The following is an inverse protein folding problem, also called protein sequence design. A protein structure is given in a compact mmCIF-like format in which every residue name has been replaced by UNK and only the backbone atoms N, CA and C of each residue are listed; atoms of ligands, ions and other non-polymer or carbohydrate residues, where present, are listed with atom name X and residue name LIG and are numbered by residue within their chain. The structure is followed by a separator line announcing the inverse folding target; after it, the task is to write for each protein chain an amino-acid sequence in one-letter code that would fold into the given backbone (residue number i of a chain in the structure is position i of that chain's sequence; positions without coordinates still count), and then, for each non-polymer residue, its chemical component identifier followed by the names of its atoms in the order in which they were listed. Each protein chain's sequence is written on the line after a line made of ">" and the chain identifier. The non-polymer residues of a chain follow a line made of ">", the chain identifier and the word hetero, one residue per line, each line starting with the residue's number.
data_IF_829703626864
#
_entry.id   IF_829703626864
#
_cell.length_a   1.000
_cell.length_b   1.000
_cell.length_c   1.000
_cell.angle_alpha   90.00
_cell.angle_beta   90.00
_cell.angle_gamma   90.00
#
_symmetry.space_group_name_H-M   'P 1'
#
loop_
_entity.id
_entity.type
_entity.pdbx_description
1 polymer ?
#
# COMPACT_ATOMS: atom_id res chain seq x y z
N UNK A 1 -10.13 -27.12 19.72
CA UNK A 1 -8.54 -26.94 18.55
C UNK A 1 -7.75 -26.71 19.43
N UNK A 2 -7.07 -27.25 19.18
CA UNK A 2 -5.50 -27.38 19.91
C UNK A 2 -4.50 -26.35 19.23
N UNK A 3 -4.03 -25.76 20.42
CA UNK A 3 -2.88 -24.78 20.34
C UNK A 3 -1.83 -25.71 19.36
N UNK A 4 -1.28 -24.38 18.28
CA UNK A 4 -0.10 -24.72 17.19
C UNK A 4 0.93 -23.76 17.85
N UNK A 5 0.66 -22.71 17.94
CA UNK A 5 2.24 -21.47 17.82
C UNK A 5 1.44 -20.70 19.31
N UNK A 6 2.37 -20.65 20.05
CA UNK A 6 2.20 -19.73 21.48
C UNK A 6 3.38 -18.28 21.41
N UNK A 7 2.90 -17.11 21.66
CA UNK A 7 3.62 -16.04 21.69
C UNK A 7 3.23 -15.93 23.18
N UNK A 8 4.32 -15.64 24.02
CA UNK A 8 4.74 -15.09 25.26
C UNK A 8 5.05 -14.04 25.42
N UNK A 9 4.38 -12.58 25.97
CA UNK A 9 5.33 -11.20 26.38
C UNK A 9 6.45 -10.85 25.47
N UNK A 10 6.33 -11.33 23.97
CA UNK A 10 7.46 -10.69 23.33
C UNK A 10 7.66 -8.74 22.59
N UNK A 11 8.91 -9.00 22.99
CA UNK A 11 9.24 -7.70 23.09
C UNK A 11 10.84 -7.47 23.19
N UNK A 12 10.47 -6.34 21.89
CA UNK A 12 11.72 -5.83 20.53
C UNK A 12 11.79 -4.14 20.49
N UNK A 13 12.86 -4.11 20.56
CA UNK A 13 13.39 -2.44 20.72
C UNK A 13 14.45 -2.30 19.51
N UNK A 14 14.58 -0.99 18.91
CA UNK A 14 15.58 -0.60 17.89
C UNK A 14 15.56 0.82 18.62
N UNK A 15 17.11 0.79 19.02
CA UNK A 15 17.63 2.25 19.96
C UNK A 15 16.15 2.37 20.63
N UNK A 16 15.81 3.89 20.57
CA UNK A 16 14.67 4.41 21.13
C UNK A 16 13.00 4.19 20.66
N UNK A 17 13.19 3.15 19.50
CA UNK A 17 11.57 2.83 18.87
C UNK A 17 11.16 1.20 19.78
N UNK A 18 10.14 1.31 20.74
CA UNK A 18 9.39 -0.21 21.13
C UNK A 18 8.72 -0.51 19.83
N UNK A 19 9.16 -1.52 19.40
CA UNK A 19 9.05 -2.04 17.83
C UNK A 19 7.65 -2.62 18.58
N UNK A 20 8.08 -3.74 19.33
CA UNK A 20 6.90 -5.07 19.88
C UNK A 20 6.98 -4.64 21.59
N UNK A 21 5.80 -4.66 22.23
CA UNK A 21 5.68 -5.02 23.93
C UNK A 21 4.95 -5.47 24.46
N UNK A 22 5.10 -6.78 24.98
CA UNK A 22 4.78 -7.52 25.48
C UNK A 22 3.19 -7.96 24.98
N UNK A 23 3.45 -8.46 24.01
CA UNK A 23 2.91 -9.24 22.72
C UNK A 23 2.64 -10.65 22.83
N UNK A 24 1.50 -11.14 22.93
CA UNK A 24 0.80 -12.15 23.68
C UNK A 24 -0.30 -12.72 22.97
N UNK A 25 -0.53 -13.64 22.48
CA UNK A 25 -1.28 -14.60 22.18
C UNK A 25 -0.71 -16.39 21.19
N UNK A 26 -2.22 -16.94 21.11
CA UNK A 26 -2.00 -18.06 20.73
C UNK A 26 -2.39 -18.21 18.70
N UNK A 27 -1.95 -19.45 18.18
CA UNK A 27 -2.37 -19.59 16.74
C UNK A 27 -3.27 -20.94 17.30
N UNK A 28 -4.00 -21.34 16.42
CA UNK A 28 -4.66 -23.23 16.80
C UNK A 28 -4.65 -23.73 15.74
N UNK A 29 -4.59 -25.06 15.49
CA UNK A 29 -4.40 -25.68 14.28
C UNK A 29 -5.70 -25.32 13.71
N UNK A 30 -5.25 -25.50 12.18
CA UNK A 30 -6.39 -25.26 11.23
C UNK A 30 -6.81 -24.07 11.13
N UNK A 31 -6.72 -23.01 11.58
CA UNK A 31 -6.90 -21.38 12.09
C UNK A 31 -6.49 -20.27 10.86
N UNK A 32 -7.25 -19.32 10.39
CA UNK A 32 -6.71 -18.66 10.28
C UNK A 32 -6.88 -17.39 11.07
N UNK A 33 -5.49 -16.49 11.50
CA UNK A 33 -5.41 -15.47 12.58
C UNK A 33 -4.75 -14.56 11.23
N UNK A 34 -5.39 -13.20 11.59
CA UNK A 34 -5.10 -12.08 10.75
C UNK A 34 -4.38 -11.48 11.85
N UNK A 35 -3.47 -10.47 11.81
CA UNK A 35 -3.03 -9.63 12.44
C UNK A 35 -2.98 -8.40 11.36
N UNK A 36 -3.79 -7.09 12.45
CA UNK A 36 -3.97 -5.74 11.78
C UNK A 36 -3.33 -4.84 12.64
N UNK A 37 -3.28 -3.92 11.76
CA UNK A 37 -2.49 -2.27 12.43
C UNK A 37 -2.04 -1.55 11.48
N UNK A 38 -1.69 -0.42 11.86
CA UNK A 38 -1.38 0.75 11.29
C UNK A 38 -0.01 0.27 10.64
N UNK A 39 0.21 1.28 9.80
CA UNK A 39 2.15 0.65 9.27
C UNK A 39 3.16 1.62 10.44
N UNK A 40 3.95 0.78 10.76
CA UNK A 40 4.67 0.85 12.20
C UNK A 40 4.49 0.51 13.43
N UNK A 41 3.17 0.18 13.48
CA UNK A 41 2.49 -1.33 14.67
C UNK A 41 3.31 -2.60 15.18
N UNK A 42 4.09 -2.20 14.38
CA UNK A 42 4.78 -3.80 14.80
C UNK A 42 4.90 -4.90 14.28
N UNK A 43 3.81 -4.97 13.54
CA UNK A 43 3.56 -6.17 12.79
C UNK A 43 4.46 -7.20 11.86
N UNK A 44 4.98 -6.66 10.82
CA UNK A 44 6.29 -7.10 10.42
C UNK A 44 7.69 -8.11 11.34
N UNK A 45 7.83 -6.73 12.18
CA UNK A 45 8.70 -7.04 13.46
C UNK A 45 8.36 -8.35 13.92
N UNK A 46 7.65 -8.33 14.64
CA UNK A 46 6.96 -9.57 15.26
C UNK A 46 6.99 -10.77 14.53
N UNK A 47 6.23 -10.94 12.88
CA UNK A 47 6.85 -11.98 12.50
C UNK A 47 7.73 -12.29 11.94
N UNK A 48 8.85 -11.26 12.03
CA UNK A 48 10.22 -11.77 11.50
C UNK A 48 11.39 -12.23 12.84
N UNK A 49 10.65 -11.64 14.03
CA UNK A 49 10.94 -12.59 15.27
C UNK A 49 10.65 -14.22 15.17
N UNK A 50 8.86 -14.76 15.07
CA UNK A 50 8.44 -15.44 15.07
C UNK A 50 9.59 -16.22 13.50
N UNK A 51 9.69 -16.10 12.53
CA UNK A 51 10.61 -16.18 11.68
C UNK A 51 11.87 -16.83 11.70
N UNK A 52 12.40 -16.27 12.68
CA UNK A 52 13.96 -16.40 12.98
C UNK A 52 14.64 -15.49 12.60
N UNK A 53 14.65 -14.10 11.80
CA UNK A 53 15.32 -13.10 11.31
C UNK A 53 15.65 -12.00 12.46
N UNK A 54 15.28 -11.79 13.98
CA UNK A 54 15.20 -11.02 14.75
C UNK A 54 15.23 -12.00 15.95
N UNK A 55 16.09 -11.13 16.88
CA UNK A 55 15.44 -11.54 18.44
C UNK A 55 15.26 -10.95 19.18
N UNK A 56 14.06 -11.27 19.86
CA UNK A 56 13.37 -10.81 21.27
C UNK A 56 14.66 -10.31 22.06
N UNK A 57 13.68 -9.13 22.66
CA UNK A 57 14.75 -8.69 23.77
C UNK A 57 14.03 -9.20 25.36
N UNK A 58 12.86 -9.98 25.03
CA UNK A 58 12.31 -10.52 26.27
C UNK A 58 11.20 -11.51 25.82
N UNK A 59 10.52 -12.52 26.45
CA UNK A 59 9.34 -13.47 26.14
C UNK A 59 9.86 -14.71 25.28
N UNK A 60 9.20 -15.71 24.88
CA UNK A 60 9.34 -16.98 24.64
C UNK A 60 7.96 -17.03 23.51
N UNK A 61 8.52 -18.03 22.04
CA UNK A 61 7.31 -18.37 21.02
C UNK A 61 7.86 -19.95 21.19
N UNK A 62 7.02 -20.37 21.41
CA UNK A 62 6.27 -22.51 21.69
C UNK A 62 5.34 -22.78 20.14
N UNK A 63 6.43 -23.57 19.19
CA UNK A 63 5.58 -24.15 18.45
C UNK A 63 5.05 -25.67 18.93
N UNK A 64 4.12 -25.79 18.78
CA UNK A 64 3.85 -27.77 19.24
C UNK A 64 4.34 -27.60 20.92
N UNK A 65 4.21 -27.07 21.61
CA UNK A 65 4.38 -26.93 22.87
C UNK A 65 5.68 -27.20 23.44
N UNK A 66 6.58 -26.85 22.18
CA UNK A 66 8.41 -26.55 22.29
C UNK A 66 8.87 -25.18 21.46
N UNK A 67 10.12 -25.06 22.89
CA UNK A 67 10.57 -23.93 23.04
C UNK A 67 11.17 -23.41 21.24
N UNK A 68 10.76 -22.35 20.39
CA UNK A 68 11.67 -22.31 18.79
C UNK A 68 13.28 -21.18 19.76
N UNK A 69 13.92 -21.97 18.46
CA UNK A 69 15.23 -21.15 18.39
C UNK A 69 15.43 -19.45 17.90
N UNK A 70 15.51 -18.33 18.62
CA UNK A 70 15.30 -17.30 17.83
C UNK A 70 16.39 -17.33 16.95
N UNK A 71 16.47 -16.32 15.89
CA UNK A 71 17.47 -15.62 15.24
C UNK A 71 18.20 -16.96 14.29
N UNK A 72 17.30 -17.93 13.98
CA UNK A 72 17.52 -19.08 13.03
C UNK A 72 16.52 -19.69 12.54
N UNK A 73 16.03 -19.01 11.46
CA UNK A 73 15.20 -19.63 10.33
C UNK A 73 15.45 -20.48 9.36
N UNK A 74 16.57 -21.04 9.61
CA UNK A 74 16.77 -22.69 8.94
C UNK A 74 15.51 -23.57 9.78
N UNK A 75 15.99 -23.38 11.34
CA UNK A 75 15.19 -24.22 12.64
C UNK A 75 14.18 -23.66 12.06
N UNK A 76 13.66 -22.98 12.28
CA UNK A 76 11.85 -22.04 11.88
C UNK A 76 10.90 -23.01 10.69
N UNK A 77 12.18 -22.88 9.88
CA UNK A 77 11.33 -23.61 8.69
C UNK A 77 11.78 -25.45 8.80
N UNK A 78 12.73 -25.93 9.13
CA UNK A 78 12.79 -27.23 9.56
C UNK A 78 11.58 -27.53 10.93
N UNK A 79 11.07 -27.11 11.14
CA UNK A 79 10.05 -27.07 12.65
C UNK A 79 8.67 -26.85 11.57
N UNK A 80 8.57 -26.57 10.39
CA UNK A 80 6.92 -26.42 9.79
C UNK A 80 6.44 -25.48 9.56
N UNK A 81 7.48 -24.35 10.50
CA UNK A 81 7.36 -22.50 10.07
C UNK A 81 7.37 -21.97 8.67
N UNK A 82 6.81 -21.89 7.62
CA UNK A 82 7.09 -20.77 6.26
C UNK A 82 6.56 -19.53 6.62
N UNK A 83 7.54 -18.71 5.78
CA UNK A 83 6.64 -17.48 5.33
C UNK A 83 7.03 -16.84 4.01
N UNK A 84 5.96 -15.96 3.62
CA UNK A 84 5.86 -15.32 2.10
C UNK A 84 5.95 -13.90 2.55
N UNK A 85 6.99 -13.72 2.16
CA UNK A 85 7.17 -11.87 2.61
C UNK A 85 6.39 -10.94 1.30
N UNK A 86 6.16 -9.44 1.95
CA UNK A 86 5.50 -8.49 1.13
C UNK A 86 6.56 -8.38 -0.63
N UNK A 87 7.42 -8.88 -0.56
CA UNK A 87 8.23 -8.45 -1.70
C UNK A 87 8.67 -9.83 -1.94
N UNK A 88 8.55 -10.28 -3.27
CA UNK A 88 9.25 -11.64 -3.69
C UNK A 88 10.65 -11.77 -3.49
N UNK A 89 10.95 -13.03 -2.94
CA UNK A 89 12.54 -13.68 -3.16
C UNK A 89 12.49 -14.91 -3.85
N UNK A 90 12.14 -14.53 -5.24
CA UNK A 90 12.64 -15.14 -6.29
C UNK A 90 13.67 -15.01 -7.16
N UNK A 91 14.56 -15.71 -7.52
CA UNK A 91 15.31 -15.48 -8.79
C UNK A 91 14.93 -15.52 -9.96
N UNK A 92 14.76 -14.37 -10.75
CA UNK A 92 13.99 -13.65 -12.18
C UNK A 92 14.93 -14.76 -13.38
N UNK A 93 15.69 -14.86 -13.63
CA UNK A 93 16.45 -15.59 -13.87
C UNK A 93 16.51 -17.51 -14.07
N UNK A 94 15.71 -17.43 -13.32
CA UNK A 94 15.46 -19.33 -13.11
C UNK A 94 14.38 -19.71 -13.50
N UNK A 95 14.34 -20.84 -13.43
CA UNK A 95 12.97 -21.57 -13.53
C UNK A 95 12.37 -21.68 -12.27
N UNK A 96 10.88 -22.10 -12.68
CA UNK A 96 9.61 -22.43 -11.49
C UNK A 96 10.17 -23.07 -10.37
N UNK A 97 10.85 -24.47 -11.52
CA UNK A 97 11.19 -25.73 -10.68
C UNK A 97 12.81 -25.13 -9.62
N UNK A 98 13.61 -24.82 -10.31
CA UNK A 98 14.96 -24.49 -9.51
C UNK A 98 14.70 -23.50 -9.00
N UNK A 99 13.84 -22.40 -8.98
CA UNK A 99 13.39 -21.22 -7.72
C UNK A 99 13.08 -22.72 -6.39
N UNK A 100 12.36 -23.69 -6.88
CA UNK A 100 12.28 -24.12 -5.66
C UNK A 100 12.89 -25.35 -4.81
N UNK A 101 13.80 -25.95 -5.70
CA UNK A 101 14.91 -26.76 -5.30
C UNK A 101 16.12 -26.52 -4.81
N UNK A 102 16.40 -24.39 -5.33
CA UNK A 102 17.32 -24.03 -4.56
C UNK A 102 17.14 -23.55 -3.13
N UNK A 103 18.93 -23.99 -2.67
CA UNK A 103 18.76 -23.98 -0.87
C UNK A 103 18.50 -25.21 -0.17
N UNK A 104 18.05 -26.06 -1.11
CA UNK A 104 17.78 -27.35 -0.06
C UNK A 104 18.16 -28.22 0.38
N UNK A 105 19.59 -28.44 -0.25
CA UNK A 105 21.09 -29.18 0.24
C UNK A 105 22.12 -28.56 -0.27
N UNK A 106 23.06 -28.88 0.86
CA UNK A 106 24.25 -28.63 0.35
C UNK A 106 25.00 -28.73 -1.18
N UNK A 107 25.79 -27.60 -1.26
CA UNK A 107 26.21 -27.47 -2.49
C UNK A 107 27.46 -28.92 -2.99
N UNK A 108 27.06 -30.18 -1.79
CA UNK A 108 28.16 -31.33 -2.00
C UNK A 108 27.06 -32.37 -2.66
N UNK A 109 25.70 -32.08 -2.67
CA UNK A 109 24.42 -33.38 -2.95
C UNK A 109 24.08 -33.14 -4.38
N UNK A 110 24.85 -33.25 -5.58
CA UNK A 110 24.07 -33.05 -6.53
C UNK A 110 23.15 -34.12 -7.35
N UNK A 111 22.48 -34.73 -6.70
CA UNK A 111 22.25 -36.24 -7.23
C UNK A 111 20.33 -35.49 -6.25
N UNK A 112 19.43 -34.44 -6.18
CA UNK A 112 18.52 -34.03 -5.98
C UNK A 112 17.82 -35.07 -7.74
N UNK A 113 16.72 -36.18 -7.83
CA UNK A 113 16.79 -36.41 -8.71
C UNK A 113 15.71 -35.50 -8.89
N UNK A 114 15.81 -34.81 -10.23
CA UNK A 114 14.58 -33.69 -10.75
C UNK A 114 12.99 -34.13 -10.57
N UNK A 115 13.35 -35.67 -11.12
CA UNK A 115 12.06 -36.21 -11.14
C UNK A 115 11.29 -36.49 -9.83
N UNK A 116 12.09 -36.65 -8.60
CA UNK A 116 11.58 -36.53 -7.25
C UNK A 116 11.06 -35.34 -6.88
N UNK A 117 11.73 -34.24 -6.93
CA UNK A 117 11.44 -32.75 -6.87
C UNK A 117 9.87 -32.52 -7.57
N UNK A 118 10.00 -33.19 -9.08
CA UNK A 118 8.92 -32.67 -9.85
C UNK A 118 7.45 -33.56 -9.07
N UNK A 119 7.71 -34.79 -8.98
CA UNK A 119 6.50 -35.38 -8.43
C UNK A 119 5.90 -34.61 -6.84
N UNK A 120 6.99 -34.15 -6.39
CA UNK A 120 6.65 -33.50 -4.67
C UNK A 120 5.55 -32.50 -5.30
N UNK A 121 5.96 -31.86 -6.05
CA UNK A 121 5.71 -30.50 -6.24
C UNK A 121 4.17 -30.71 -7.25
N UNK A 122 3.86 -31.52 -8.25
CA UNK A 122 2.93 -31.93 -9.31
C UNK A 122 1.82 -32.14 -7.86
N UNK A 123 2.18 -33.19 -6.93
CA UNK A 123 1.47 -33.64 -5.57
C UNK A 123 1.14 -32.04 -4.94
N UNK A 124 1.89 -31.27 -4.63
CA UNK A 124 1.35 -30.03 -3.83
C UNK A 124 0.20 -29.17 -4.61
N UNK A 125 0.68 -28.89 -6.23
CA UNK A 125 -0.08 -28.59 -7.02
C UNK A 125 -1.35 -28.50 -7.01
N UNK A 126 -1.41 -30.01 -7.15
CA UNK A 126 -3.45 -30.83 -6.92
C UNK A 126 -3.67 -30.72 -5.88
N UNK A 127 -2.75 -30.70 -4.62
CA UNK A 127 -3.29 -30.80 -3.62
C UNK A 127 -4.32 -29.53 -2.76
N UNK A 128 -3.42 -28.74 -3.30
CA UNK A 128 -4.02 -26.73 -2.82
C UNK A 128 -3.98 -26.50 -4.15
N UNK A 129 -4.30 -26.59 -5.39
CA UNK A 129 -4.99 -26.64 -6.17
C UNK A 129 -4.15 -24.95 -6.87
N UNK A 130 -3.08 -24.95 -7.20
CA UNK A 130 -1.82 -23.80 -7.38
C UNK A 130 -0.82 -24.25 -8.62
N UNK A 131 -2.08 -24.43 -9.99
CA UNK A 131 -1.08 -24.87 -10.85
C UNK A 131 -0.11 -23.83 -11.25
N UNK A 132 0.92 -24.10 -11.96
CA UNK A 132 1.88 -23.47 -12.76
C UNK A 132 2.73 -24.27 -13.05
N UNK A 133 3.32 -23.80 -14.32
CA UNK A 133 4.31 -24.57 -15.25
C UNK A 133 5.64 -24.61 -14.56
N UNK A 134 6.53 -26.04 -14.41
CA UNK A 134 7.74 -25.92 -13.76
C UNK A 134 8.68 -25.36 -14.61
N UNK A 135 8.63 -25.28 -15.73
CA UNK A 135 9.54 -25.02 -16.82
C UNK A 135 9.24 -23.48 -16.93
N UNK A 136 8.89 -22.75 -16.88
CA UNK A 136 8.42 -21.04 -17.31
C UNK A 136 9.62 -20.00 -16.23
N UNK A 137 10.36 -19.68 -16.91
CA UNK A 137 10.95 -18.79 -16.75
C UNK A 137 10.23 -17.88 -15.67
N UNK A 138 11.05 -17.51 -14.01
CA UNK A 138 10.34 -16.76 -13.30
C UNK A 138 9.95 -15.34 -14.01
N UNK A 139 10.87 -14.52 -14.18
CA UNK A 139 10.68 -13.42 -15.20
C UNK A 139 9.72 -13.08 -15.93
N UNK A 140 9.05 -14.30 -16.66
CA UNK A 140 7.93 -14.32 -17.55
C UNK A 140 6.40 -14.47 -17.06
N UNK A 141 6.82 -14.74 -15.70
CA UNK A 141 5.83 -15.06 -14.91
C UNK A 141 4.44 -13.77 -14.15
N UNK A 142 3.05 -13.99 -14.45
CA UNK A 142 2.36 -12.97 -13.66
C UNK A 142 2.54 -12.45 -12.08
N UNK A 143 1.98 -11.83 -11.93
CA UNK A 143 2.14 -11.47 -10.49
C UNK A 143 1.77 -12.47 -9.12
N UNK A 144 0.48 -12.80 -9.91
CA UNK A 144 -0.18 -14.33 -9.13
C UNK A 144 0.13 -14.88 -9.48
N UNK A 145 1.13 -15.45 -10.57
CA UNK A 145 2.11 -16.43 -10.42
C UNK A 145 3.35 -16.66 -9.79
N UNK A 146 3.97 -15.44 -9.47
CA UNK A 146 5.08 -15.14 -8.34
C UNK A 146 4.45 -15.34 -7.27
N UNK A 147 3.57 -15.18 -6.83
CA UNK A 147 2.94 -15.36 -5.79
C UNK A 147 2.55 -16.74 -5.67
N UNK A 148 2.03 -17.53 -6.50
CA UNK A 148 1.64 -19.06 -5.99
C UNK A 148 2.92 -19.79 -5.82
N UNK A 149 3.85 -19.22 -6.85
CA UNK A 149 5.26 -19.99 -6.81
C UNK A 149 5.99 -19.54 -5.20
N UNK A 150 5.84 -18.85 -4.51
CA UNK A 150 6.59 -18.42 -3.79
C UNK A 150 5.63 -19.05 -2.45
N UNK A 151 4.58 -19.14 -2.92
CA UNK A 151 3.57 -20.20 -1.46
C UNK A 151 4.11 -21.29 -1.96
N UNK A 152 3.96 -21.85 -3.23
CA UNK A 152 4.53 -23.37 -3.21
C UNK A 152 6.18 -24.06 -2.62
N UNK A 153 7.20 -22.90 -2.82
CA UNK A 153 8.44 -22.99 -2.90
C UNK A 153 8.20 -23.48 -0.58
N UNK A 154 7.42 -22.39 0.02
CA UNK A 154 7.50 -22.43 1.24
C UNK A 154 6.40 -24.14 1.84
N UNK A 155 5.49 -24.33 1.08
CA UNK A 155 4.84 -26.13 1.08
C UNK A 155 5.57 -26.88 0.76
N UNK A 156 7.04 -26.75 0.13
CA UNK A 156 7.44 -27.60 -0.74
C UNK A 156 8.38 -28.08 0.92
N UNK A 157 8.99 -27.03 1.53
CA UNK A 157 9.48 -27.56 2.91
C UNK A 157 8.48 -27.67 4.05
N UNK A 158 7.00 -28.57 3.76
CA UNK A 158 6.84 -29.26 4.87
C UNK A 158 6.04 -28.44 5.69
N UNK A 159 5.50 -27.15 5.45
CA UNK A 159 5.48 -26.28 6.06
C UNK A 159 3.75 -26.76 6.72
N UNK A 160 3.87 -26.12 8.08
CA UNK A 160 2.23 -26.44 8.94
C UNK A 160 1.97 -25.16 9.78
N UNK A 161 2.46 -23.99 9.70
CA UNK A 161 2.31 -22.81 10.07
C UNK A 161 2.35 -21.94 8.66
N UNK A 162 2.21 -20.84 7.96
CA UNK A 162 1.93 -20.21 6.85
C UNK A 162 1.83 -18.92 7.43
N UNK A 163 2.48 -17.89 7.40
CA UNK A 163 2.70 -16.72 7.45
C UNK A 163 3.06 -16.24 6.10
N UNK A 164 1.64 -15.06 5.94
CA UNK A 164 1.39 -14.53 4.22
C UNK A 164 1.51 -13.11 5.21
N UNK A 165 2.57 -12.40 4.40
CA UNK A 165 2.99 -10.70 5.06
C UNK A 165 1.91 -9.82 3.20
N UNK A 166 1.14 -9.23 4.01
CA UNK A 166 0.56 -8.46 2.78
C UNK A 166 0.85 -9.18 1.37
N UNK A 167 -0.06 -10.29 1.62
CA UNK A 167 0.00 -11.55 0.02
C UNK A 167 -1.14 -10.57 -1.25
N UNK A 168 -2.22 -9.38 -0.77
CA UNK A 168 -2.56 -9.10 -1.90
C UNK A 168 -2.35 -8.08 -2.04
N UNK A 169 -0.73 -7.05 -2.23
CA UNK A 169 -0.65 -5.78 -2.34
C UNK A 169 -0.68 -5.43 -3.85
N UNK A 170 -0.34 -6.52 -4.84
CA UNK A 170 -0.17 -5.96 -6.04
C UNK A 170 -0.84 -7.04 -6.67
N UNK A 171 -2.41 -7.72 -5.95
CA UNK A 171 -2.89 -8.12 -6.80
C UNK A 171 -4.04 -7.65 -7.34
N UNK A 172 -5.03 -8.08 -8.35
CA UNK A 172 -6.55 -7.19 -8.78
C UNK A 172 -6.98 -8.06 -7.73
N UNK A 173 -8.38 -7.55 -7.79
CA UNK A 173 -9.46 -8.25 -6.82
C UNK A 173 -9.89 -9.45 -7.00
N UNK A 174 -10.07 -9.61 -8.98
CA UNK A 174 -10.70 -11.28 -8.83
C UNK A 174 -9.18 -12.41 -8.26
N UNK A 175 -7.73 -11.77 -8.38
CA UNK A 175 -6.39 -12.41 -7.92
C UNK A 175 -6.71 -12.67 -6.17
N UNK A 176 -7.38 -12.01 -5.98
CA UNK A 176 -7.51 -12.12 -4.18
C UNK A 176 -8.18 -12.94 -4.09
N UNK A 177 -9.35 -13.02 -4.87
CA UNK A 177 -10.60 -13.56 -4.46
C UNK A 177 -10.22 -15.16 -4.80
N UNK A 178 -9.22 -15.78 -5.99
CA UNK A 178 -8.49 -16.80 -6.08
C UNK A 178 -7.44 -17.32 -5.23
N UNK A 179 -6.95 -16.10 -4.54
CA UNK A 179 -5.83 -16.38 -3.57
C UNK A 179 -6.74 -16.66 -2.26
N UNK A 180 -7.73 -16.46 -1.74
CA UNK A 180 -7.96 -16.66 -0.56
C UNK A 180 -8.85 -17.75 -0.85
N UNK A 181 -9.62 -18.23 -1.81
CA UNK A 181 -9.94 -19.71 -2.30
C UNK A 181 -9.15 -20.80 -1.97
N UNK A 182 -7.59 -20.53 -2.53
CA UNK A 182 -6.72 -21.61 -2.17
C UNK A 182 -6.38 -21.61 -0.49
N UNK A 183 -6.15 -20.20 -0.11
CA UNK A 183 -5.87 -20.13 1.51
C UNK A 183 -7.00 -20.90 2.25
N UNK A 184 -8.55 -21.27 1.87
CA UNK A 184 -9.31 -22.17 2.56
C UNK A 184 -9.06 -23.17 2.30
N UNK A 185 -8.52 -23.49 0.77
CA UNK A 185 -8.34 -25.20 0.83
C UNK A 185 -7.07 -25.73 1.47
N UNK A 186 -5.93 -25.06 1.57
CA UNK A 186 -4.99 -25.13 2.07
C UNK A 186 -5.54 -25.46 3.82
N UNK A 187 -6.05 -24.23 4.84
CA UNK A 187 -6.71 -25.13 6.00
C UNK A 187 -7.56 -25.57 6.23
N UNK A 188 -8.47 -26.19 4.99
CA UNK A 188 -9.41 -27.08 5.30
C UNK A 188 -8.63 -28.60 4.82
N UNK A 189 -7.41 -28.56 4.85
CA UNK A 189 -6.36 -29.42 4.58
C UNK A 189 -5.51 -29.69 5.60
N UNK A 190 -5.29 -29.00 6.22
CA UNK A 190 -5.02 -28.96 8.26
C UNK A 190 -4.10 -27.97 8.46
N UNK A 191 -3.87 -27.07 7.28
CA UNK A 191 -2.47 -25.98 7.44
C UNK A 191 -2.94 -24.80 8.30
N UNK A 192 -2.25 -24.51 9.14
CA UNK A 192 -2.50 -23.06 9.70
C UNK A 192 -1.84 -21.66 9.19
N UNK A 193 -2.49 -20.32 9.11
CA UNK A 193 -2.20 -19.69 8.87
C UNK A 193 -2.48 -18.15 9.52
N UNK A 194 -1.24 -17.47 9.24
CA UNK A 194 -1.38 -16.10 10.17
C UNK A 194 -1.03 -14.88 8.84
N UNK A 195 -1.98 -14.29 8.88
CA UNK A 195 -2.62 -13.69 7.24
C UNK A 195 -2.01 -12.07 7.58
N UNK A 196 -1.40 -11.27 7.70
CA UNK A 196 -1.02 -9.75 8.00
C UNK A 196 -1.61 -9.21 6.68
N UNK A 197 -2.87 -8.16 6.93
CA UNK A 197 -2.50 -6.82 5.79
C UNK A 197 -3.47 -5.85 6.73
N UNK A 198 -3.45 -4.87 6.54
CA UNK A 198 -4.14 -3.44 6.35
C UNK A 198 -5.17 -3.57 5.91
N UNK A 199 -5.69 -3.87 4.72
CA UNK A 199 -6.67 -4.28 4.25
C UNK A 199 -8.13 -4.84 5.05
N UNK A 200 -8.87 -3.83 5.72
CA UNK A 200 -10.05 -4.41 6.63
C UNK A 200 -10.99 -5.64 6.14
N UNK A 201 -11.55 -5.41 4.84
CA UNK A 201 -12.73 -5.97 3.98
C UNK A 201 -12.23 -7.47 3.75
N UNK A 202 -10.87 -7.52 3.59
CA UNK A 202 -10.44 -8.59 2.83
C UNK A 202 -10.32 -9.55 4.09
N UNK A 203 -9.56 -9.18 5.31
CA UNK A 203 -9.49 -9.63 7.15
C UNK A 203 -11.09 -10.64 6.94
N UNK A 204 -12.23 -9.39 7.08
CA UNK A 204 -12.93 -10.13 7.29
C UNK A 204 -13.42 -11.03 6.49
N UNK A 205 -13.15 -11.33 5.49
CA UNK A 205 -13.61 -12.43 4.25
C UNK A 205 -13.22 -13.62 4.74
N UNK A 206 -11.70 -13.48 5.19
CA UNK A 206 -11.44 -14.98 5.32
C UNK A 206 -10.94 -15.35 6.74
N UNK A 207 -10.79 -14.95 7.36
CA UNK A 207 -9.96 -14.60 9.03
C UNK A 207 -11.01 -15.40 9.95
N UNK A 208 -10.74 -16.20 10.72
CA UNK A 208 -11.35 -17.04 11.88
C UNK A 208 -11.33 -15.94 12.80
N UNK A 209 -10.10 -15.57 13.34
CA UNK A 209 -10.04 -14.59 14.31
C UNK A 209 -8.96 -13.23 13.95
N UNK A 210 -9.31 -12.14 14.74
CA UNK A 210 -8.69 -10.55 14.29
C UNK A 210 -7.66 -10.74 15.63
N UNK A 211 -6.11 -9.88 15.25
CA UNK A 211 -5.80 -9.60 16.24
C UNK A 211 -5.33 -7.86 15.93
N UNK A 212 -5.12 -7.03 17.00
CA UNK A 212 -5.05 -5.51 16.36
C UNK A 212 -3.95 -5.25 17.23
N UNK A 213 -2.90 -4.33 16.33
CA UNK A 213 -1.73 -4.05 17.04
C UNK A 213 -1.64 -2.46 16.85
N UNK A 214 -1.71 -1.47 17.58
CA UNK A 214 -1.51 -0.28 17.98
C UNK A 214 0.25 -0.08 18.36
N UNK A 215 0.86 0.75 18.29
CA UNK A 215 1.90 1.74 18.97
C UNK A 215 3.12 0.08 19.50
N UNK A 216 2.87 -0.76 18.99
CA UNK A 216 3.88 -1.75 19.24
C UNK A 216 2.81 -3.14 20.85
N UNK A 217 1.75 -2.49 20.73
CA UNK A 217 0.91 -3.33 21.59
C UNK A 217 0.24 -4.07 20.90
N UNK A 218 -0.17 -5.07 21.56
CA UNK A 218 -1.71 -5.90 20.97
C UNK A 218 -3.44 -5.01 22.19
N UNK A 219 -3.70 -4.24 21.00
CA UNK A 219 -4.80 -3.73 21.40
C UNK A 219 -6.41 -4.27 21.70
N UNK A 220 -6.23 -5.56 20.98
CA UNK A 220 -7.39 -5.92 20.85
C UNK A 220 -7.29 -7.58 20.06
N UNK A 221 -8.22 -8.57 20.84
CA UNK A 221 -8.58 -9.64 19.63
C UNK A 221 -10.34 -9.89 19.92
N UNK A 222 -10.60 -10.04 18.42
CA UNK A 222 -12.05 -10.86 18.15
C UNK A 222 -12.28 -11.88 17.42
N UNK A 223 -13.69 -12.39 17.60
CA UNK A 223 -13.84 -13.93 16.44
C UNK A 223 -14.22 -12.86 15.62
N UNK A 224 -14.06 -13.37 13.95
CA UNK A 224 -14.37 -12.29 12.84
C UNK A 224 -15.52 -12.36 12.62
N UNK A 225 -16.46 -13.85 13.19
CA UNK A 225 -18.10 -13.22 13.32
C UNK A 225 -18.45 -12.64 13.84
N UNK A 226 -18.10 -11.85 15.09
CA UNK A 226 -18.03 -10.68 15.76
C UNK A 226 -17.93 -9.41 15.78
N UNK A 227 -17.18 -9.45 14.49
CA UNK A 227 -16.47 -8.26 14.14
C UNK A 227 -17.04 -7.52 12.62
N UNK A 228 -17.53 -6.46 12.90
CA UNK A 228 -17.39 -5.15 12.01
C UNK A 228 -15.96 -4.64 11.92
N UNK A 229 -16.18 -3.61 10.21
CA UNK A 229 -15.82 -3.35 9.95
C UNK A 229 -15.51 -1.90 11.14
N UNK A 230 -16.16 -1.16 11.15
CA UNK A 230 -16.39 0.41 11.85
C UNK A 230 -15.47 -0.55 13.17
N UNK A 231 -15.70 -1.20 13.93
CA UNK A 231 -14.97 -1.79 15.49
C UNK A 231 -13.89 -2.24 15.01
N UNK A 232 -13.57 -3.04 14.11
CA UNK A 232 -11.77 -3.30 13.93
C UNK A 232 -11.05 -1.91 14.01
N UNK A 233 -11.88 -0.81 12.95
CA UNK A 233 -10.96 -0.12 12.67
C UNK A 233 -10.65 1.28 13.27
N UNK A 234 -11.95 1.23 14.58
CA UNK A 234 -11.60 1.98 16.09
C UNK A 234 -10.86 1.58 16.84
N UNK A 235 -9.92 -0.01 16.59
CA UNK A 235 -8.99 -0.41 17.78
C UNK A 235 -8.30 -0.27 16.92
N UNK A 236 -7.84 -0.14 15.75
CA UNK A 236 -6.62 0.30 14.57
C UNK A 236 -5.77 1.68 14.91
N UNK A 237 -7.03 2.67 15.11
CA UNK A 237 -6.65 3.96 14.97
C UNK A 237 -6.57 4.71 16.73
N UNK A 238 -7.89 3.76 17.09
CA UNK A 238 -7.82 4.12 18.65
C UNK A 238 -8.54 5.17 18.99
N UNK A 239 -9.30 5.97 18.16
CA UNK A 239 -10.46 6.87 18.62
C UNK A 239 -11.70 6.00 17.66
N UNK A 240 -12.67 6.57 17.30
CA UNK A 240 -13.78 6.27 16.82
C UNK A 240 -13.71 6.97 15.36
N UNK A 241 -13.56 5.94 14.08
CA UNK A 241 -13.40 7.19 13.06
C UNK A 241 -15.16 7.38 12.12
N UNK A 242 -14.95 8.64 12.38
CA UNK A 242 -16.13 9.45 11.45
C UNK A 242 -15.98 9.74 10.21
N UNK A 243 -16.21 8.62 9.06
CA UNK A 243 -16.51 8.88 7.89
C UNK A 243 -17.01 10.13 7.38
N UNK A 244 -16.96 11.09 7.27
CA UNK A 244 -16.88 12.46 6.33
C UNK A 244 -18.28 11.77 6.08
N UNK A 245 -19.71 12.02 6.21
CA UNK A 245 -21.18 12.04 5.26
C UNK A 245 -20.89 12.91 4.03
N UNK A 246 -20.95 12.54 2.41
CA UNK A 246 -21.59 12.93 1.24
C UNK A 246 -22.56 13.68 1.35
N UNK A 247 -22.11 15.20 1.57
CA UNK A 247 -23.05 16.24 1.59
C UNK A 247 -23.61 16.89 0.20
N UNK A 248 -25.07 16.48 0.23
CA UNK A 248 -25.61 17.22 -1.28
C UNK A 248 -25.10 18.69 -1.44
N UNK A 249 -24.27 19.69 -2.23
CA UNK A 249 -23.89 20.19 -2.58
C UNK A 249 -24.71 20.90 -4.12
N UNK A 250 -24.98 22.10 -3.88
CA UNK A 250 -24.98 22.87 -5.36
C UNK A 250 -23.68 23.16 -6.40
N UNK A 251 -23.59 22.32 -7.21
CA UNK A 251 -22.57 22.42 -7.99
C UNK A 251 -22.45 23.84 -8.87
N UNK A 252 -21.20 24.46 -8.80
CA UNK A 252 -21.07 25.79 -9.12
C UNK A 252 -20.65 26.08 -10.52
N UNK A 253 -19.60 27.27 -10.89
CA UNK A 253 -19.59 26.80 -11.72
C UNK A 253 -18.50 25.78 -12.96
N UNK A 254 -18.62 25.89 -14.17
CA UNK A 254 -17.48 24.94 -14.69
C UNK A 254 -16.13 25.37 -14.75
N UNK A 255 -14.93 24.33 -13.89
CA UNK A 255 -13.90 25.13 -13.46
C UNK A 255 -12.74 24.20 -14.73
N UNK A 256 -13.28 22.82 -15.36
CA UNK A 256 -12.75 22.22 -16.00
C UNK A 256 -13.60 21.94 -17.37
N UNK A 257 -12.71 21.94 -18.15
CA UNK A 257 -13.42 21.07 -19.69
C UNK A 257 -12.37 20.39 -20.65
N UNK A 258 -12.53 19.54 -21.44
CA UNK A 258 -12.20 18.69 -21.82
C UNK A 258 -12.86 18.33 -23.23
N UNK A 259 -12.71 18.68 -24.36
CA UNK A 259 -13.34 18.68 -25.93
C UNK A 259 -12.49 17.92 -26.77
N UNK A 260 -13.28 16.57 -27.04
CA UNK A 260 -12.91 15.52 -28.16
C UNK A 260 -11.06 15.27 -28.11
N UNK A 261 -10.86 15.19 -27.09
CA UNK A 261 -8.92 15.16 -26.61
C UNK A 261 -9.07 13.48 -26.96
N UNK A 262 -7.84 13.80 -28.11
CA UNK A 262 -7.09 12.42 -27.98
C UNK A 262 -5.69 13.00 -28.32
N UNK A 263 -5.20 11.78 -27.17
CA UNK A 263 -3.56 11.31 -27.61
C UNK A 263 -2.99 10.14 -27.96
N UNK A 264 -2.06 10.22 -28.80
CA UNK A 264 -1.06 8.82 -28.74
C UNK A 264 0.52 9.49 -28.73
N UNK A 265 0.77 8.30 -28.13
CA UNK A 265 2.81 8.12 -27.79
C UNK A 265 2.94 8.25 -29.28
N UNK A 266 4.55 8.15 -29.40
CA UNK A 266 5.34 7.52 -30.39
C UNK A 266 5.31 6.22 -29.86
N UNK A 267 5.17 5.98 -28.75
CA UNK A 267 5.91 4.41 -28.10
C UNK A 267 4.90 3.53 -28.73
N UNK A 268 4.68 2.85 -29.34
CA UNK A 268 3.49 1.75 -29.71
C UNK A 268 2.99 0.73 -28.64
N UNK A 269 3.58 0.75 -27.49
CA UNK A 269 2.92 -0.25 -26.50
C UNK A 269 2.11 0.83 -25.39
N UNK A 270 2.08 2.31 -25.74
CA UNK A 270 1.09 3.22 -25.12
C UNK A 270 -0.05 3.37 -25.00
N UNK A 271 -0.59 3.10 -24.11
CA UNK A 271 -2.06 3.14 -24.70
C UNK A 271 -2.93 4.69 -24.79
N UNK A 272 -3.38 4.68 -25.66
CA UNK A 272 -4.01 5.67 -26.50
C UNK A 272 -5.05 5.82 -26.14
N UNK A 273 -5.58 8.04 -26.05
CA UNK A 273 -6.49 8.18 -25.31
C UNK A 273 -7.52 8.34 -26.74
N UNK A 274 -8.48 8.46 -26.61
CA UNK A 274 -9.42 8.49 -28.13
C UNK A 274 -10.87 9.04 -27.67
N UNK A 275 -10.98 10.63 -27.68
CA UNK A 275 -12.60 10.96 -27.58
C UNK A 275 -12.99 11.19 -26.44
N UNK A 276 -12.28 11.56 -25.49
CA UNK A 276 -12.22 11.73 -24.10
C UNK A 276 -12.84 13.36 -23.94
N UNK A 277 -14.09 13.07 -23.34
CA UNK A 277 -14.76 14.71 -23.49
C UNK A 277 -15.26 14.52 -22.12
N UNK A 278 -14.61 15.61 -21.23
CA UNK A 278 -15.01 15.58 -19.70
C UNK A 278 -15.56 17.38 -19.83
N UNK A 279 -16.33 17.24 -18.60
CA UNK A 279 -17.05 18.32 -17.89
C UNK A 279 -16.03 18.26 -16.45
N UNK A 280 -16.31 19.29 -15.59
CA UNK A 280 -16.03 18.95 -14.33
C UNK A 280 -16.53 20.78 -13.51
N UNK A 281 -17.75 20.50 -12.41
CA UNK A 281 -18.18 22.06 -12.02
C UNK A 281 -17.45 22.06 -10.83
N UNK A 282 -17.23 23.01 -9.93
CA UNK A 282 -17.00 23.95 -8.79
C UNK A 282 -17.93 22.88 -7.81
N UNK A 283 -17.39 22.28 -6.76
CA UNK A 283 -17.99 22.06 -6.06
C UNK A 283 -18.32 20.45 -5.93
N UNK A 284 -17.89 19.74 -6.89
CA UNK A 284 -18.44 18.42 -8.06
C UNK A 284 -16.81 17.33 -7.73
N UNK A 285 -17.56 16.47 -7.37
CA UNK A 285 -16.00 15.22 -7.48
C UNK A 285 -16.29 13.80 -8.29
N UNK A 286 -15.46 14.10 -9.23
CA UNK A 286 -16.28 13.01 -10.94
C UNK A 286 -14.78 11.65 -10.45
N UNK A 287 -15.42 10.76 -10.03
CA UNK A 287 -14.08 9.59 -10.33
C UNK A 287 -14.45 9.19 -11.22
N UNK A 288 -13.05 8.81 -11.96
CA UNK A 288 -12.75 7.86 -13.28
C UNK A 288 -12.13 6.54 -12.46
N UNK A 289 -12.97 5.03 -13.18
CA UNK A 289 -12.40 4.30 -12.54
C UNK A 289 -11.56 3.26 -13.68
N UNK A 290 -11.13 2.35 -13.20
CA UNK A 290 -10.40 1.22 -14.35
C UNK A 290 -9.92 0.25 -13.74
N UNK A 291 -9.18 -0.79 -14.13
CA UNK A 291 -8.17 -1.65 -14.26
C UNK A 291 -6.92 -0.61 -14.29
N UNK A 292 -5.37 -1.69 -14.29
CA UNK A 292 -4.30 -0.66 -14.35
C UNK A 292 -3.87 -1.38 -15.97
N UNK A 293 -3.36 -0.25 -16.54
CA UNK A 293 -2.93 -0.37 -18.04
C UNK A 293 -4.09 0.38 -18.76
N UNK A 294 -4.91 0.85 -18.67
CA UNK A 294 -6.33 1.49 -19.31
C UNK A 294 -6.00 2.78 -19.50
N UNK A 295 -5.13 3.21 -19.36
CA UNK A 295 -4.95 4.73 -19.73
C UNK A 295 -4.97 5.67 -18.96
N UNK A 296 -5.08 5.84 -17.77
CA UNK A 296 -5.11 6.53 -16.44
C UNK A 296 -4.72 7.43 -16.49
N UNK A 297 -3.21 6.88 -16.42
CA UNK A 297 -1.78 7.38 -16.41
C UNK A 297 -1.68 8.41 -17.11
N UNK A 298 -2.15 8.37 -18.39
CA UNK A 298 -2.35 9.03 -19.49
C UNK A 298 -2.92 10.33 -19.37
N UNK A 299 -4.19 10.00 -19.32
CA UNK A 299 -5.68 11.20 -18.82
C UNK A 299 -4.78 11.77 -17.54
N UNK A 300 -4.35 11.27 -16.19
CA UNK A 300 -4.14 12.01 -15.30
C UNK A 300 -3.00 13.30 -15.66
N UNK A 301 -1.95 12.70 -16.77
CA UNK A 301 -0.87 13.60 -17.09
C UNK A 301 -1.47 14.60 -18.08
N UNK A 302 -2.57 14.13 -19.01
CA UNK A 302 -2.90 15.69 -20.25
C UNK A 302 -3.74 16.31 -19.21
N UNK A 303 -4.71 15.99 -17.78
CA UNK A 303 -5.20 17.05 -16.86
C UNK A 303 -4.58 17.49 -16.55
N UNK A 304 -3.68 17.18 -16.20
CA UNK A 304 -2.00 18.26 -15.19
C UNK A 304 -1.49 18.99 -16.23
N UNK A 305 -1.44 18.78 -17.65
CA UNK A 305 -0.08 19.44 -18.02
C UNK A 305 1.01 18.65 -18.38
N UNK A 306 1.34 17.92 -18.05
CA UNK A 306 2.28 16.70 -18.28
C UNK A 306 2.38 16.40 -19.93
N UNK A 307 1.29 16.22 -20.12
CA UNK A 307 1.58 15.68 -21.78
C UNK A 307 0.34 16.93 -22.42
N UNK A 308 0.91 16.97 -23.66
CA UNK A 308 -0.07 17.18 -24.87
C UNK A 308 -1.32 16.67 -25.43
N UNK A 309 -1.98 17.26 -25.95
CA UNK A 309 -3.34 16.25 -26.38
C UNK A 309 -2.77 16.64 -28.19
N UNK A 310 -2.97 15.15 -29.17
CA UNK A 310 -2.33 15.50 -30.27
C UNK A 310 -4.00 16.18 -31.17
N UNK A 311 -4.92 16.58 -30.53
CA UNK A 311 -6.03 16.88 -30.77
C UNK A 311 -7.23 17.40 -29.71
N UNK A 312 -8.27 17.78 -30.29
CA UNK A 312 -9.25 18.53 -28.80
C UNK A 312 -8.74 20.17 -28.10
N UNK A 313 -9.65 20.45 -27.33
CA UNK A 313 -9.64 21.74 -26.43
C UNK A 313 -9.22 21.20 -24.92
N UNK A 314 -8.91 22.32 -24.32
CA UNK A 314 -9.03 22.22 -22.99
C UNK A 314 -9.17 23.62 -22.62
N UNK A 315 -10.10 23.77 -21.77
CA UNK A 315 -10.15 24.89 -20.94
C UNK A 315 -10.32 24.74 -19.36
N UNK A 316 -9.70 25.57 -18.59
CA UNK A 316 -9.53 25.79 -17.12
C UNK A 316 -10.47 27.41 -16.83
N UNK A 317 -11.10 26.76 -16.23
CA UNK A 317 -12.03 28.61 -15.71
C UNK A 317 -12.65 28.88 -16.70
N UNK A 318 -13.15 28.22 -17.76
CA UNK A 318 -13.48 28.89 -19.24
C UNK A 318 -12.34 29.33 -19.93
N UNK A 319 -11.34 29.23 -19.61
CA UNK A 319 -10.31 30.10 -20.78
C UNK A 319 -9.12 29.13 -21.18
N UNK A 320 -9.29 28.75 -22.71
CA UNK A 320 -8.68 28.53 -23.64
C UNK A 320 -7.08 28.19 -23.37
N UNK A 321 -6.99 26.45 -22.99
CA UNK A 321 -5.27 26.23 -22.73
C UNK A 321 -5.06 26.39 -23.67
N UNK A 322 -3.53 26.64 -24.97
CA UNK A 322 -3.30 26.05 -25.58
C UNK A 322 -1.43 26.13 -25.67
N UNK A 323 -1.08 26.15 -24.17
CA UNK A 323 0.35 26.00 -23.86
C UNK A 323 0.15 24.54 -22.62
N UNK A 324 0.95 23.64 -22.92
CA UNK A 324 0.34 22.34 -22.50
C UNK A 324 1.72 22.44 -21.53
N UNK A 325 1.87 23.19 -20.23
CA UNK A 325 2.49 23.34 -19.33
C UNK A 325 2.47 22.85 -17.51
N UNK A 326 2.83 22.00 -16.71
CA UNK A 326 2.21 22.16 -15.49
C UNK A 326 2.22 23.55 -15.14
N UNK A 327 3.39 24.71 -15.16
CA UNK A 327 2.96 25.82 -14.51
C UNK A 327 1.66 26.39 -15.22
N UNK A 328 1.69 26.35 -16.85
CA UNK A 328 0.35 26.84 -16.61
C UNK A 328 -1.06 26.21 -16.43
N UNK A 329 -0.93 25.29 -15.95
CA UNK A 329 -2.56 24.39 -15.19
C UNK A 329 -2.20 24.97 -13.79
N UNK A 330 -1.12 25.05 -13.50
CA UNK A 330 -0.69 25.34 -11.86
C UNK A 330 -1.23 26.80 -11.86
N UNK A 331 -1.23 27.84 -12.69
CA UNK A 331 -1.15 29.12 -12.55
C UNK A 331 -2.98 29.50 -12.58
N UNK A 332 -3.21 28.52 -13.50
CA UNK A 332 -4.78 28.76 -13.45
C UNK A 332 -5.72 27.99 -12.58
N UNK A 333 -4.99 27.35 -11.67
CA UNK A 333 -5.62 27.20 -9.92
C UNK A 333 -6.00 25.66 -10.08
N UNK A 334 -4.91 24.63 -11.06
CA UNK A 334 -5.18 23.48 -10.67
C UNK A 334 -3.85 22.71 -9.85
N UNK A 335 -4.36 21.89 -8.78
CA UNK A 335 -3.46 21.15 -7.96
C UNK A 335 -3.45 19.56 -8.68
N UNK A 336 -2.20 19.09 -8.63
CA UNK A 336 -2.01 17.45 -9.09
C UNK A 336 -1.76 17.16 -7.86
N UNK A 337 -2.18 15.70 -7.76
CA UNK A 337 -1.76 14.89 -6.36
C UNK A 337 -1.31 13.50 -7.48
N UNK A 338 -0.12 13.19 -7.80
CA UNK A 338 -0.01 12.28 -8.02
C UNK A 338 0.02 10.81 -8.06
N UNK A 339 -0.03 9.27 -8.45
CA UNK A 339 0.06 7.98 -7.91
C UNK A 339 1.33 7.64 -7.27
N UNK A 340 2.22 8.59 -7.74
CA UNK A 340 3.75 7.92 -7.13
C UNK A 340 3.81 8.66 -6.60
N UNK A 341 3.64 9.33 -4.87
CA UNK A 341 4.19 10.34 -4.30
C UNK A 341 5.61 10.81 -3.59
N UNK A 342 5.85 9.41 -3.78
CA UNK A 342 7.95 9.39 -3.57
C UNK A 342 8.30 9.73 -4.50
N UNK A 343 8.14 9.06 -5.90
CA UNK A 343 8.76 9.55 -7.04
C UNK A 343 8.42 10.84 -7.73
N UNK A 344 7.28 11.15 -7.93
CA UNK A 344 6.59 12.17 -8.48
C UNK A 344 6.44 13.43 -7.83
N UNK A 345 5.65 13.17 -6.09
CA UNK A 345 5.11 13.76 -5.68
C UNK A 345 6.44 14.85 -4.57
N UNK A 346 7.45 14.31 -4.17
CA UNK A 346 8.13 14.74 -3.10
C UNK A 346 9.75 14.60 -3.56
N UNK A 347 10.64 15.19 -3.40
CA UNK A 347 12.36 14.94 -3.27
C UNK A 347 12.35 14.31 -2.12
N UNK A 348 12.91 12.73 -2.03
CA UNK A 348 12.83 12.12 -0.82
C UNK A 348 14.02 12.84 0.55
N UNK A 349 15.33 13.02 -0.30
CA UNK A 349 16.53 13.67 0.28
C UNK A 349 16.69 15.58 0.42
N UNK A 350 15.21 16.07 -0.26
CA UNK A 350 15.04 17.20 0.59
C UNK A 350 14.44 17.27 1.92
N UNK A 351 14.65 18.41 2.33
CA UNK A 351 13.57 18.31 3.80
C UNK A 351 12.33 18.98 3.45
N UNK A 352 11.40 18.41 4.43
CA UNK A 352 10.10 18.40 4.83
C UNK A 352 9.74 20.43 4.36
N UNK A 353 10.37 21.41 4.58
CA UNK A 353 10.15 22.31 4.46
C UNK A 353 10.69 22.99 2.74
N UNK A 354 11.49 22.34 2.40
CA UNK A 354 11.87 22.23 0.95
C UNK A 354 10.61 21.97 0.41
N UNK A 355 10.48 21.20 0.19
CA UNK A 355 9.57 20.11 -0.57
C UNK A 355 8.04 20.62 -0.61
N UNK A 356 7.62 21.11 0.58
CA UNK A 356 6.32 22.18 1.08
C UNK A 356 6.39 23.91 -0.23
N UNK A 357 7.82 24.13 0.02
CA UNK A 357 7.57 25.43 -0.83
C UNK A 357 8.12 25.71 -2.15
N UNK A 358 8.43 24.46 -2.72
CA UNK A 358 9.16 24.40 -3.89
C UNK A 358 7.55 24.97 -5.04
N UNK A 359 6.22 24.62 -4.69
CA UNK A 359 5.24 24.93 -5.48
C UNK A 359 5.11 26.43 -5.35
N UNK A 360 5.76 27.08 -4.46
CA UNK A 360 5.26 28.52 -4.29
C UNK A 360 6.58 29.63 -4.51
N UNK A 361 7.81 28.89 -4.93
CA UNK A 361 9.14 29.79 -4.85
C UNK A 361 8.79 30.98 -5.49
N UNK A 362 7.66 31.06 -6.52
CA UNK A 362 7.54 32.31 -7.05
C UNK A 362 6.54 33.63 -5.97
N UNK A 363 6.37 32.82 -4.81
CA UNK A 363 5.32 33.72 -3.93
C UNK A 363 6.35 34.71 -3.13
N UNK A 364 6.31 36.12 -2.75
CA UNK A 364 6.89 36.76 -1.93
C UNK A 364 7.02 36.56 -0.66
N UNK A 365 5.92 35.17 0.17
CA UNK A 365 5.76 34.33 1.45
C UNK A 365 6.89 33.63 1.55
N UNK A 366 7.70 33.15 0.55
CA UNK A 366 8.76 32.45 0.40
C UNK A 366 9.86 32.87 -0.06
N UNK A 367 9.95 33.80 -1.12
CA UNK A 367 11.18 34.24 -1.92
C UNK A 367 11.07 36.04 -1.87
N UNK A 368 11.98 36.85 -1.53
CA UNK A 368 12.45 38.18 -1.53
C UNK A 368 11.84 38.77 -2.82
N UNK A 369 11.96 39.51 -3.41
CA UNK A 369 12.00 40.17 -4.46
C UNK A 369 12.93 39.93 -5.71
N UNK A 370 14.02 39.98 -5.12
CA UNK A 370 15.36 39.23 -6.12
C UNK A 370 15.31 37.81 -6.31
N UNK A 371 14.32 37.06 -5.88
CA UNK A 371 14.36 35.55 -6.10
C UNK A 371 14.86 34.63 -4.89
N UNK A 372 15.75 35.61 -3.79
CA UNK A 372 16.74 34.49 -3.40
C UNK A 372 15.38 33.83 -1.79
N UNK A 373 15.29 32.55 -1.91
CA UNK A 373 14.66 31.96 -0.32
C UNK A 373 14.77 32.89 0.71
N UNK A 374 13.86 33.15 1.39
CA UNK A 374 14.13 33.30 3.34
C UNK A 374 13.51 31.84 3.48
N UNK A 375 14.64 31.13 4.36
CA UNK A 375 15.00 30.19 4.87
C UNK A 375 14.49 29.82 6.22
N UNK A 376 13.69 31.16 6.91
CA UNK A 376 13.36 31.19 7.87
C UNK A 376 11.71 31.37 7.83
N UNK A 377 11.22 32.67 6.87
CA UNK A 377 9.65 32.69 6.43
C UNK A 377 9.66 31.28 5.76
N UNK A 378 10.05 30.56 5.15
CA UNK A 378 9.80 29.43 4.49
C UNK A 378 9.62 28.56 5.15
N UNK A 379 10.70 27.97 6.42
CA UNK A 379 10.35 27.43 7.68
C UNK A 379 9.10 27.30 8.58
N UNK A 380 8.73 28.55 8.92
CA UNK A 380 7.66 28.83 9.57
C UNK A 380 6.54 28.38 8.64
N UNK A 381 6.23 28.89 7.60
CA UNK A 381 5.33 28.66 6.20
C UNK A 381 4.68 27.03 6.34
N UNK A 382 6.13 26.23 6.26
CA UNK A 382 6.12 24.95 5.83
C UNK A 382 5.24 24.36 7.31
N UNK A 383 5.87 24.80 8.31
CA UNK A 383 5.25 24.34 9.69
C UNK A 383 3.73 25.02 9.84
N UNK A 384 3.44 25.86 9.27
CA UNK A 384 1.85 26.00 9.68
C UNK A 384 1.53 25.58 8.57
N UNK A 385 1.38 24.73 7.27
CA UNK A 385 0.92 24.02 6.18
C UNK A 385 0.90 22.34 7.35
N UNK A 386 1.50 21.99 7.90
CA UNK A 386 1.96 20.51 8.36
C UNK A 386 0.85 20.69 9.63
N UNK A 387 0.95 21.66 10.34
CA UNK A 387 0.12 21.82 11.36
C UNK A 387 -1.45 21.68 11.24
N UNK A 388 -1.58 22.29 10.36
CA UNK A 388 -3.03 22.77 9.27
C UNK A 388 -3.86 21.14 9.00
N UNK A 389 -2.56 20.25 8.48
CA UNK A 389 -3.05 19.24 7.86
C UNK A 389 -2.62 17.87 9.10
N UNK A 390 -2.74 17.73 10.14
CA UNK A 390 -1.83 17.11 11.02
C UNK A 390 -0.63 16.18 10.67
N UNK A 391 0.16 16.79 9.98
CA UNK A 391 1.46 15.95 9.47
C UNK A 391 2.56 15.79 10.94
N UNK A 392 2.54 14.83 11.14
CA UNK A 392 3.52 14.58 12.07
C UNK A 392 4.99 13.88 11.68
N UNK A 393 5.78 14.83 11.84
CA UNK A 393 7.52 15.01 12.10
C UNK A 393 7.93 15.49 13.05
N UNK A 394 9.31 14.87 13.23
CA UNK A 394 9.72 15.09 14.08
C UNK A 394 11.04 16.27 14.30
N UNK A 395 11.40 16.72 13.22
CA UNK A 395 12.10 18.41 12.28
C UNK A 395 11.39 18.50 11.39
N UNK A 396 10.99 20.24 10.72
CA UNK A 396 10.93 20.35 9.92
C UNK A 396 11.83 19.92 8.80
N UNK A 397 12.73 20.37 9.68
CA UNK A 397 14.36 20.12 8.52
C UNK A 397 14.40 18.70 8.34
N UNK A 398 14.12 17.40 8.62
CA UNK A 398 14.11 16.60 8.57
C UNK A 398 13.97 15.85 6.47
N UNK A 399 14.54 15.00 5.61
CA UNK A 399 13.96 14.80 5.03
C UNK A 399 13.22 14.45 4.73
N UNK A 400 12.41 14.01 4.19
CA UNK A 400 11.13 13.64 3.11
C UNK A 400 10.69 12.24 3.18
N UNK A 401 12.18 11.81 3.15
CA UNK A 401 11.76 10.23 2.77
C UNK A 401 11.86 9.83 4.43
N UNK A 402 11.74 10.10 5.48
CA UNK A 402 11.89 9.93 6.59
C UNK A 402 10.33 9.94 7.29
N UNK A 403 9.60 10.28 6.63
CA UNK A 403 8.11 10.45 6.39
C UNK A 403 7.57 9.62 6.50
N UNK A 404 6.32 9.08 7.26
CA UNK A 404 5.42 7.63 6.97
C UNK A 404 4.37 7.99 5.94
N UNK A 405 3.82 7.24 5.07
CA UNK A 405 3.41 6.97 3.88
C UNK A 405 2.26 8.10 3.77
N UNK A 406 1.37 7.53 5.26
CA UNK A 406 0.17 8.68 5.36
C UNK A 406 0.97 9.79 5.64
N UNK A 407 1.27 10.80 5.68
CA UNK A 407 2.18 12.16 6.39
C UNK A 407 2.89 13.05 5.28
N UNK A 408 3.38 11.68 4.27
CA UNK A 408 3.71 12.11 3.14
C UNK A 408 1.94 12.76 2.64
N UNK A 409 1.19 11.76 2.40
CA UNK A 409 0.79 12.47 1.63
C UNK A 409 -0.72 13.19 2.25
N UNK A 410 -0.47 13.39 3.53
CA UNK A 410 -1.15 14.69 4.01
C UNK A 410 -0.23 15.61 3.74
N UNK A 411 1.19 15.81 3.72
CA UNK A 411 1.77 16.57 3.12
C UNK A 411 1.57 17.53 1.86
N UNK A 412 1.36 16.25 0.44
CA UNK A 412 1.33 16.68 -0.57
C UNK A 412 -0.19 17.32 -0.59
N UNK A 413 -1.39 16.76 -0.25
CA UNK A 413 -2.44 17.33 -0.30
C UNK A 413 -2.66 18.77 0.65
N UNK A 414 -2.25 18.74 1.59
CA UNK A 414 -2.09 20.03 2.54
C UNK A 414 -1.28 21.20 1.55
N UNK A 415 -0.08 20.68 0.76
CA UNK A 415 0.91 21.99 0.42
C UNK A 415 -0.18 22.65 -0.72
N UNK A 416 -1.35 21.91 -1.54
CA UNK A 416 -2.03 21.91 -2.81
C UNK A 416 -2.73 23.10 -1.99
N UNK A 417 -4.12 22.35 -1.26
CA UNK A 417 -4.98 22.87 -0.46
C UNK A 417 -4.47 24.13 0.13
N UNK A 418 -3.09 24.29 0.53
CA UNK A 418 -2.72 25.77 0.88
C UNK A 418 -2.63 27.10 -0.09
N UNK A 419 -2.93 26.37 -1.35
CA UNK A 419 -2.75 27.37 -2.54
C UNK A 419 -4.43 28.08 -3.31
N UNK A 420 -5.13 27.60 -2.45
CA UNK A 420 -6.84 27.41 -2.83
C UNK A 420 -6.52 27.43 -3.87
N UNK A 421 -6.48 26.12 -4.78
CA UNK A 421 -6.75 25.50 -5.96
C UNK A 421 -8.53 25.75 -5.76
N UNK A 422 -8.67 25.78 -7.79
CA UNK A 422 -9.92 25.46 -8.03
C UNK A 422 -10.32 23.85 -8.49
N UNK A 423 -9.43 23.57 -9.31
CA UNK A 423 -9.07 21.91 -9.68
C UNK A 423 -8.37 21.39 -8.96
N UNK A 424 -8.85 20.42 -8.36
CA UNK A 424 -8.28 19.11 -7.63
C UNK A 424 -7.64 17.98 -8.88
N UNK A 425 -6.94 17.05 -9.35
CA UNK A 425 -6.94 16.00 -9.75
C UNK A 425 -6.02 15.23 -8.72
N UNK A 426 -6.39 14.17 -7.99
CA UNK A 426 -6.22 13.41 -7.44
C UNK A 426 -5.87 11.40 -8.37
N UNK A 427 -4.71 11.28 -8.06
CA UNK A 427 -4.45 9.97 -8.72
C UNK A 427 -4.10 9.19 -7.54
N UNK A 428 -5.10 8.09 -7.69
CA UNK A 428 -5.15 7.22 -6.10
C UNK A 428 -4.48 7.41 -5.13
N UNK A 429 -4.92 8.74 -4.19
CA UNK A 429 -4.85 9.39 -3.31
C UNK A 429 -4.99 8.34 -1.89
N UNK A 430 -5.80 7.66 -2.07
CA UNK A 430 -5.35 6.72 -0.71
C UNK A 430 -4.47 5.45 -0.81
N UNK A 431 -4.00 4.83 -1.70
CA UNK A 431 -3.39 3.43 -2.08
C UNK A 431 -2.03 3.16 -1.03
N UNK A 432 -2.48 2.43 -0.30
CA UNK A 432 -1.32 1.89 0.97
C UNK A 432 -0.77 2.69 1.51
N UNK A 433 -2.23 3.36 2.18
CA UNK A 433 -2.11 4.26 3.64
C UNK A 433 -3.29 2.97 4.44
N UNK A 434 -2.82 3.74 5.78
CA UNK A 434 -3.99 2.98 6.70
C UNK A 434 -5.01 3.37 6.92
N UNK A 435 -5.77 2.85 7.86
CA UNK A 435 -7.24 3.41 7.92
C UNK A 435 -7.32 5.30 8.31
N UNK A 436 -6.32 5.08 9.49
CA UNK A 436 -6.28 6.18 9.70
C UNK A 436 -5.74 7.76 8.64
N UNK A 437 -5.04 7.41 7.59
CA UNK A 437 -5.13 8.46 6.82
C UNK A 437 -5.81 7.83 5.91
N UNK A 438 -6.13 7.07 5.53
CA UNK A 438 -7.37 6.79 4.74
C UNK A 438 -8.81 8.15 4.99
N UNK A 439 -9.28 8.03 6.29
CA UNK A 439 -10.02 8.54 7.26
C UNK A 439 -9.63 10.61 6.71
N UNK A 440 -8.42 10.72 7.24
CA UNK A 440 -7.76 12.09 6.83
C UNK A 440 -7.38 12.50 5.63
N UNK A 441 -7.24 11.78 4.53
CA UNK A 441 -7.38 12.20 3.13
C UNK A 441 -8.75 12.31 2.72
N UNK A 442 -9.56 11.65 3.03
CA UNK A 442 -11.11 11.77 2.20
C UNK A 442 -11.78 12.59 3.65
N UNK A 443 -11.58 13.12 4.46
CA UNK A 443 -11.87 14.04 5.01
C UNK A 443 -11.04 15.55 4.56
N UNK A 444 -10.03 15.87 3.79
CA UNK A 444 -9.66 16.61 3.10
C UNK A 444 -10.00 17.15 1.86
N UNK A 445 -10.29 15.85 1.18
CA UNK A 445 -11.06 15.60 0.11
C UNK A 445 -12.41 16.18 0.12
N UNK A 446 -12.98 16.14 0.42
CA UNK A 446 -14.35 16.24 0.99
C UNK A 446 -14.67 18.39 1.91
N UNK A 447 -13.59 18.69 2.29
CA UNK A 447 -13.59 20.16 2.52
C UNK A 447 -13.21 20.64 1.60
N UNK A 448 -12.43 20.45 0.50
CA UNK A 448 -12.07 20.88 -0.32
C UNK A 448 -13.03 20.95 -1.49
N UNK A 449 -13.83 20.12 -1.49
CA UNK A 449 -15.13 20.44 -1.97
C UNK A 449 -16.24 21.16 -1.79
N UNK A 450 -16.45 21.13 -0.27
CA UNK A 450 -17.43 22.33 0.59
C UNK A 450 -16.78 23.60 0.46
N UNK A 451 -15.53 24.03 -0.23
CA UNK A 451 -14.99 25.17 -0.45
C UNK A 451 -15.01 25.60 -1.99
N UNK A 452 -15.83 24.29 -2.80
CA UNK A 452 -16.25 24.58 -4.04
C UNK A 452 -15.34 24.62 -4.68
N UNK A 453 -13.81 23.71 -4.60
CA UNK A 453 -13.15 22.94 -5.87
C UNK A 453 -14.08 22.00 -6.44
N UNK A 454 -13.54 22.05 -7.87
CA UNK A 454 -14.13 20.77 -8.71
C UNK A 454 -13.24 19.37 -8.68
N UNK A 455 -13.33 18.56 -8.14
CA UNK A 455 -12.07 17.02 -8.01
C UNK A 455 -12.29 16.00 -8.45
N UNK A 456 -11.49 15.74 -9.41
CA UNK A 456 -10.97 14.87 -10.20
C UNK A 456 -10.19 13.23 -9.35
N UNK A 457 -10.83 12.24 -9.09
CA UNK A 457 -10.35 10.89 -8.66
C UNK A 457 -10.21 10.52 -9.30
N UNK A 458 -8.96 9.85 -9.68
CA UNK A 458 -8.57 8.47 -10.59
C UNK A 458 -8.36 7.36 -9.72
N UNK A 459 -8.82 6.20 -9.92
CA UNK A 459 -8.94 4.96 -9.24
C UNK A 459 -9.02 3.68 -9.73
N UNK A 460 -7.83 2.71 -9.17
CA UNK A 460 -8.00 1.16 -9.60
C UNK A 460 -8.82 0.62 -8.85
N UNK A 461 -9.35 1.03 -7.06
CA UNK A 461 -10.04 0.63 -5.83
C UNK A 461 -11.25 1.37 -5.97
N UNK A 462 -12.74 0.41 -6.77
CA UNK A 462 -13.98 0.92 -6.20
C UNK A 462 -14.70 1.55 -5.09
N UNK A 463 -14.03 0.95 -3.92
CA UNK A 463 -13.71 1.17 -2.84
C UNK A 463 -13.60 2.57 -2.15
N UNK A 464 -12.29 3.10 -3.18
CA UNK A 464 -12.21 4.71 -2.80
C UNK A 464 -13.34 5.68 -3.20
#
# INVERSE_FOLDING_TARGET
>A
MKTLLEIKSISKTFGKLKANSEISFEVKKGEILAILGENGAGKTTLMNILFGHYMPDTGNIYFKNKPIKFGNTSHTISIGIGMVHQHFTLADNLTVLENIIIGQKSLLSFSLSKKAAIKKLNFLMKKFNLPINTNSMVSDLSVSEKQRLEILKTLYKDCELLILDEPTAALTPQETEGLFKTIKIMVNKGLSVILISHKLNEVLSISNRIIVLRDGKKVGEKKTINANYKSIASMIVGKEISYPKKIKLETKNEVLKFEDIYYSSENKLSVKIKNINIKLMGGEILGIAGVAGNGQQNLAKLLSGHLAPASGKIFLNKIYVNNFTPKVFMDNGLAYIPEDRNKDGLVGDMSVWENTVMTEIDSQKVSNNFGFINSKNSKEHSSLICKLNDVRLQKIDQPARLLSGGNVQKLLIGKWLYRNPKIIIACQPTRGLDEGAIASVHEMVLNARKNGNGIIIIGEDLDE
#
